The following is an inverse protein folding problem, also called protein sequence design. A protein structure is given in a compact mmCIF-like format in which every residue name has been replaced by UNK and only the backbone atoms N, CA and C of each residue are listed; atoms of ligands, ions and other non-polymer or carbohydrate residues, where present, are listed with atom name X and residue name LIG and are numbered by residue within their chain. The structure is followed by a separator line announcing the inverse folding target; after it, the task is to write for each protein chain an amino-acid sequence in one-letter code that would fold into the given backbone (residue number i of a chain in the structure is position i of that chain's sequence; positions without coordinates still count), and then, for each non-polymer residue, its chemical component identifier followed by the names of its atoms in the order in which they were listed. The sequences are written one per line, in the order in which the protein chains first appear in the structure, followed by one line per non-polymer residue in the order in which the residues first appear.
data_IF_499107544327
#
_entry.id   IF_499107544327
#
_cell.length_a   1.000
_cell.length_b   1.000
_cell.length_c   1.000
_cell.angle_alpha   90.00
_cell.angle_beta   90.00
_cell.angle_gamma   90.00
#
_symmetry.space_group_name_H-M   'P 1'
#
loop_
_entity.id
_entity.type
_entity.pdbx_description
1 polymer ?
#
# COMPACT_ATOMS: atom_id res chain seq x y z
N UNK A 1 -45.04 3.16 -5.86
CA UNK A 1 -44.99 2.13 -7.23
C UNK A 1 -46.12 1.46 -6.90
N UNK A 2 -47.23 1.42 -7.68
CA UNK A 2 -48.40 0.45 -7.56
C UNK A 2 -47.58 -1.31 -7.75
N UNK A 3 -47.73 -1.95 -6.47
CA UNK A 3 -47.38 -3.30 -6.45
C UNK A 3 -48.48 -4.63 -7.54
N UNK A 4 -49.61 -3.69 -7.26
CA UNK A 4 -51.08 -3.90 -7.92
C UNK A 4 -50.76 -4.07 -9.15
N UNK A 5 -50.20 -2.57 -10.07
CA UNK A 5 -49.94 -2.80 -11.48
C UNK A 5 -49.15 -3.62 -12.14
N UNK A 6 -48.13 -4.11 -11.49
CA UNK A 6 -47.07 -5.00 -12.11
C UNK A 6 -47.51 -6.25 -12.02
N UNK A 7 -48.12 -6.99 -10.51
CA UNK A 7 -49.04 -8.39 -10.61
C UNK A 7 -50.22 -8.10 -11.88
N UNK A 8 -50.79 -6.66 -12.12
CA UNK A 8 -52.05 -6.78 -13.30
C UNK A 8 -51.33 -7.11 -14.43
N UNK A 9 -49.73 -6.60 -15.14
CA UNK A 9 -49.35 -6.83 -16.31
C UNK A 9 -49.07 -7.70 -16.17
N UNK A 10 -48.04 -8.69 -15.02
CA UNK A 10 -47.78 -9.98 -15.30
C UNK A 10 -48.94 -10.73 -15.22
N UNK A 11 -50.16 -10.55 -15.26
CA UNK A 11 -50.91 -11.88 -15.29
C UNK A 11 -51.89 -12.01 -17.00
N UNK A 12 -51.43 -10.35 -17.41
CA UNK A 12 -52.17 -10.52 -18.66
C UNK A 12 -50.79 -10.78 -19.62
N UNK A 13 -49.16 -10.79 -19.42
CA UNK A 13 -48.57 -11.14 -20.38
C UNK A 13 -48.54 -12.68 -20.04
N UNK A 14 -49.01 -13.56 -18.92
CA UNK A 14 -49.21 -15.05 -18.88
C UNK A 14 -50.40 -15.39 -19.79
N UNK A 15 -51.63 -15.02 -19.52
CA UNK A 15 -52.87 -14.65 -20.33
C UNK A 15 -52.47 -14.84 -21.78
N UNK A 16 -51.77 -13.63 -22.18
CA UNK A 16 -51.19 -13.95 -23.61
C UNK A 16 -50.33 -14.75 -23.58
N UNK A 17 -49.56 -15.10 -23.43
CA UNK A 17 -48.54 -16.25 -23.75
C UNK A 17 -49.14 -17.85 -23.73
N UNK A 18 -49.63 -18.20 -22.70
CA UNK A 18 -50.61 -19.05 -22.96
C UNK A 18 -51.85 -19.57 -24.15
N UNK A 19 -52.28 -18.01 -24.24
CA UNK A 19 -53.26 -18.20 -25.46
C UNK A 19 -52.36 -18.00 -26.54
N UNK A 20 -51.43 -18.02 -26.91
CA UNK A 20 -50.25 -18.25 -28.11
C UNK A 20 -49.27 -18.99 -28.11
N UNK A 21 -49.40 -20.34 -27.60
CA UNK A 21 -48.35 -21.15 -27.89
C UNK A 21 -48.24 -21.50 -29.65
N UNK A 22 -47.38 -20.55 -30.28
CA UNK A 22 -47.33 -20.52 -31.36
C UNK A 22 -46.22 -21.18 -31.83
N UNK A 23 -45.85 -22.35 -31.50
CA UNK A 23 -44.87 -23.18 -31.81
C UNK A 23 -44.55 -23.97 -32.69
N UNK A 24 -43.85 -23.52 -33.56
CA UNK A 24 -43.19 -23.58 -34.97
C UNK A 24 -43.51 -25.30 -35.89
N UNK A 25 -43.31 -26.04 -34.65
CA UNK A 25 -43.31 -27.28 -34.44
C UNK A 25 -45.24 -27.98 -34.49
N UNK A 26 -45.86 -27.37 -33.97
CA UNK A 26 -47.21 -27.77 -33.81
C UNK A 26 -47.86 -26.72 -34.83
N UNK A 27 -47.30 -26.26 -35.88
CA UNK A 27 -47.56 -25.29 -37.03
C UNK A 27 -47.38 -26.86 -38.39
N UNK A 28 -46.18 -27.39 -38.08
CA UNK A 28 -45.33 -28.46 -39.15
C UNK A 28 -46.41 -29.38 -39.10
N UNK A 29 -46.63 -30.25 -38.21
CA UNK A 29 -47.76 -31.44 -37.78
C UNK A 29 -49.18 -31.14 -38.88
N UNK A 30 -49.28 -30.34 -38.90
CA UNK A 30 -50.79 -30.54 -40.08
C UNK A 30 -50.65 -30.54 -41.52
N UNK A 31 -49.00 -30.06 -41.74
CA UNK A 31 -48.52 -29.72 -43.01
C UNK A 31 -47.34 -31.07 -43.14
N UNK A 32 -47.18 -31.96 -42.36
CA UNK A 32 -45.92 -32.83 -42.36
C UNK A 32 -47.61 -34.05 -42.81
N UNK A 33 -48.04 -34.05 -41.73
CA UNK A 33 -49.12 -35.31 -41.82
C UNK A 33 -50.01 -35.31 -43.03
N UNK A 34 -50.51 -34.02 -43.31
CA UNK A 34 -51.63 -33.57 -45.18
C UNK A 34 -50.35 -34.54 -46.20
N UNK A 35 -49.09 -35.02 -45.97
CA UNK A 35 -48.54 -35.19 -46.89
C UNK A 35 -48.37 -36.83 -46.99
N UNK A 36 -49.06 -37.62 -46.06
CA UNK A 36 -49.05 -38.80 -45.83
C UNK A 36 -50.16 -39.53 -45.82
N UNK A 37 -51.05 -39.08 -46.17
CA UNK A 37 -52.40 -39.94 -46.52
C UNK A 37 -52.70 -40.44 -47.65
N UNK A 38 -52.08 -39.90 -49.07
CA UNK A 38 -52.23 -40.01 -50.28
C UNK A 38 -51.03 -41.12 -51.21
N UNK A 39 -50.51 -42.14 -50.46
CA UNK A 39 -49.63 -43.07 -51.61
C UNK A 39 -49.81 -44.34 -50.84
N UNK A 40 -50.35 -45.85 -51.81
CA UNK A 40 -49.59 -47.24 -50.98
C UNK A 40 -48.31 -46.70 -52.16
N UNK A 41 -47.30 -46.95 -50.91
CA UNK A 41 -45.87 -47.41 -50.67
C UNK A 41 -45.66 -48.51 -51.68
N UNK A 42 -45.03 -47.93 -53.15
CA UNK A 42 -44.40 -48.81 -54.10
C UNK A 42 -42.54 -48.37 -53.43
N UNK A 43 -42.06 -49.39 -52.82
CA UNK A 43 -40.48 -49.28 -52.48
C UNK A 43 -39.45 -49.47 -53.49
N UNK A 44 -39.17 -48.03 -54.03
CA UNK A 44 -38.42 -48.25 -55.16
C UNK A 44 -37.91 -46.50 -55.42
N UNK A 45 -38.23 -45.69 -54.10
CA UNK A 45 -37.58 -44.09 -54.22
C UNK A 45 -36.44 -44.09 -52.95
N UNK A 46 -35.78 -43.50 -53.38
CA UNK A 46 -34.94 -43.26 -52.05
C UNK A 46 -35.09 -41.89 -51.33
N UNK A 47 -36.21 -41.60 -51.16
CA UNK A 47 -36.66 -40.10 -50.88
C UNK A 47 -37.28 -39.95 -49.25
N UNK A 48 -37.37 -41.62 -48.38
CA UNK A 48 -37.58 -41.44 -47.21
C UNK A 48 -36.77 -41.24 -46.18
N UNK A 49 -35.76 -40.31 -46.35
CA UNK A 49 -34.44 -40.23 -45.34
C UNK A 49 -34.65 -39.19 -44.22
N UNK A 50 -35.67 -38.38 -44.69
CA UNK A 50 -35.76 -36.82 -44.01
C UNK A 50 -36.88 -36.38 -43.43
N UNK A 51 -36.97 -38.11 -43.14
CA UNK A 51 -38.37 -38.13 -41.77
C UNK A 51 -37.98 -38.01 -40.56
N UNK A 52 -36.73 -38.91 -39.98
CA UNK A 52 -36.11 -38.74 -38.70
C UNK A 52 -35.58 -37.12 -38.18
N UNK A 53 -36.00 -36.58 -37.66
CA UNK A 53 -35.76 -35.51 -36.64
C UNK A 53 -34.86 -34.23 -37.56
N UNK A 54 -36.13 -33.88 -37.70
CA UNK A 54 -35.96 -32.30 -38.07
C UNK A 54 -35.39 -31.47 -37.39
N UNK A 55 -34.01 -31.29 -36.96
CA UNK A 55 -33.07 -29.95 -36.15
C UNK A 55 -33.39 -29.44 -37.44
N UNK A 56 -32.77 -27.76 -36.71
CA UNK A 56 -32.75 -26.56 -37.97
C UNK A 56 -31.47 -26.84 -39.05
N UNK A 57 -30.51 -27.10 -38.37
CA UNK A 57 -29.33 -27.49 -39.19
C UNK A 57 -29.61 -28.64 -40.37
N UNK A 58 -30.51 -29.58 -39.98
CA UNK A 58 -31.07 -30.38 -41.25
C UNK A 58 -31.78 -30.12 -42.43
N UNK A 59 -32.62 -29.20 -41.95
CA UNK A 59 -33.48 -28.68 -42.94
C UNK A 59 -32.70 -27.75 -43.92
N UNK A 60 -31.28 -26.74 -43.84
CA UNK A 60 -30.20 -26.22 -45.32
C UNK A 60 -30.07 -27.36 -45.43
N UNK A 61 -29.35 -28.79 -45.42
CA UNK A 61 -28.33 -29.92 -45.67
C UNK A 61 -29.81 -30.59 -46.95
N UNK A 62 -31.16 -30.84 -46.18
CA UNK A 62 -32.22 -31.36 -46.82
C UNK A 62 -32.50 -30.38 -48.18
N UNK A 63 -32.71 -28.81 -47.79
CA UNK A 63 -32.93 -28.21 -48.61
C UNK A 63 -32.13 -27.99 -50.25
N UNK A 64 -30.74 -28.19 -49.80
CA UNK A 64 -29.55 -28.44 -50.67
C UNK A 64 -29.58 -29.78 -51.23
N UNK A 65 -29.90 -31.24 -50.43
CA UNK A 65 -30.06 -32.48 -51.40
C UNK A 65 -31.05 -32.12 -52.44
N UNK A 66 -32.65 -31.53 -52.01
CA UNK A 66 -33.47 -31.84 -52.90
C UNK A 66 -33.21 -30.73 -54.15
N UNK A 67 -32.99 -29.53 -54.11
CA UNK A 67 -32.52 -29.20 -54.97
C UNK A 67 -31.51 -29.01 -56.17
N UNK A 68 -30.76 -30.47 -55.89
CA UNK A 68 -29.91 -30.96 -56.86
C UNK A 68 -30.69 -32.11 -57.09
N UNK A 69 -31.59 -32.57 -56.51
CA UNK A 69 -32.03 -34.42 -56.91
C UNK A 69 -32.99 -33.34 -57.97
N UNK A 70 -33.89 -32.61 -58.07
CA UNK A 70 -34.63 -31.91 -58.83
C UNK A 70 -34.34 -31.21 -59.73
N UNK A 71 -33.14 -30.91 -59.89
CA UNK A 71 -32.13 -30.55 -60.66
C UNK A 71 -31.68 -31.33 -61.49
N UNK A 72 -31.22 -32.74 -61.27
CA UNK A 72 -31.33 -34.04 -62.01
C UNK A 72 -32.65 -35.03 -62.41
N UNK A 73 -33.35 -34.82 -61.73
CA UNK A 73 -34.74 -35.30 -62.48
C UNK A 73 -34.88 -34.35 -63.40
N UNK A 74 -35.08 -33.18 -63.41
CA UNK A 74 -35.63 -32.04 -64.32
C UNK A 74 -34.63 -32.63 -65.77
N UNK A 75 -33.87 -32.40 -65.44
CA UNK A 75 -32.94 -32.64 -66.73
C UNK A 75 -33.35 -34.03 -67.34
N UNK A 76 -33.13 -35.17 -66.63
CA UNK A 76 -33.50 -36.68 -67.13
C UNK A 76 -35.31 -36.42 -68.05
N UNK A 77 -35.94 -36.00 -67.04
CA UNK A 77 -37.37 -35.69 -67.26
C UNK A 77 -37.56 -34.96 -68.66
N UNK A 78 -36.96 -33.83 -69.02
CA UNK A 78 -36.96 -33.44 -69.93
C UNK A 78 -36.53 -33.67 -71.32
N UNK A 79 -34.88 -34.66 -71.20
CA UNK A 79 -34.55 -35.26 -71.81
C UNK A 79 -35.69 -36.79 -72.36
N UNK A 80 -36.23 -37.35 -71.25
CA UNK A 80 -37.01 -38.33 -71.96
C UNK A 80 -38.44 -37.76 -72.59
N UNK A 81 -38.84 -36.93 -71.49
CA UNK A 81 -40.38 -35.96 -72.65
C UNK A 81 -40.39 -35.94 -73.79
N UNK A 82 -38.58 -35.02 -74.41
CA UNK A 82 -38.53 -34.61 -76.04
C UNK A 82 -38.28 -36.39 -76.51
N UNK A 83 -37.26 -36.98 -76.31
CA UNK A 83 -37.13 -38.32 -77.03
C UNK A 83 -38.87 -38.87 -77.06
N UNK A 84 -39.53 -39.13 -76.07
CA UNK A 84 -40.84 -39.53 -76.60
C UNK A 84 -41.92 -38.64 -77.89
N UNK A 85 -41.84 -37.47 -77.11
CA UNK A 85 -42.49 -36.94 -78.08
C UNK A 85 -41.69 -36.89 -79.42
N UNK A 86 -40.73 -36.93 -79.40
CA UNK A 86 -40.15 -36.61 -81.13
C UNK A 86 -40.23 -37.83 -81.74
N UNK A 87 -39.89 -39.16 -81.17
CA UNK A 87 -40.43 -40.41 -81.58
C UNK A 87 -42.26 -40.68 -82.03
N UNK A 88 -43.35 -39.78 -80.96
CA UNK A 88 -44.52 -39.61 -81.39
C UNK A 88 -44.88 -38.61 -82.75
N UNK A 89 -44.18 -37.97 -82.82
CA UNK A 89 -44.23 -37.24 -83.59
C UNK A 89 -43.87 -37.80 -85.22
N UNK A 90 -43.14 -38.45 -85.55
CA UNK A 90 -42.13 -39.13 -86.61
C UNK A 90 -43.06 -40.72 -86.87
N UNK A 91 -43.89 -41.25 -85.27
CA UNK A 91 -44.24 -42.08 -85.76
C UNK A 91 -46.08 -41.76 -85.95
N UNK A 92 -46.60 -40.68 -85.83
CA UNK A 92 -47.91 -40.80 -85.94
C UNK A 92 -48.25 -40.43 -87.15
N UNK A 93 -49.23 -41.22 -87.76
CA UNK A 93 -50.22 -40.85 -88.91
C UNK A 93 -51.29 -39.79 -88.45
N UNK A 94 -51.03 -38.52 -89.35
CA UNK A 94 -49.91 -38.03 -90.27
C UNK A 94 -48.82 -37.57 -89.36
N UNK A 95 -47.59 -37.36 -89.82
CA UNK A 95 -46.24 -37.00 -89.35
C UNK A 95 -46.17 -35.71 -89.08
N UNK A 96 -46.45 -34.88 -87.81
CA UNK A 96 -46.14 -33.78 -86.82
C UNK A 96 -45.21 -32.97 -87.83
N UNK A 97 -45.02 -32.09 -88.80
CA UNK A 97 -43.89 -31.17 -89.15
C UNK A 97 -43.98 -29.87 -88.49
N UNK A 98 -43.26 -29.66 -87.55
CA UNK A 98 -43.24 -28.25 -86.64
C UNK A 98 -42.54 -27.30 -87.78
N UNK A 99 -43.50 -26.29 -88.09
CA UNK A 99 -42.98 -25.06 -89.06
C UNK A 99 -42.24 -24.12 -88.25
N UNK A 100 -41.53 -23.26 -88.91
CA UNK A 100 -40.75 -22.47 -88.59
C UNK A 100 -42.21 -21.18 -87.84
N UNK A 101 -43.11 -20.77 -88.58
CA UNK A 101 -43.40 -20.24 -87.61
C UNK A 101 -44.32 -20.44 -86.56
N UNK A 102 -44.70 -21.82 -86.12
CA UNK A 102 -44.82 -22.09 -84.96
C UNK A 102 -43.54 -22.38 -84.10
N UNK A 103 -42.28 -22.30 -84.09
CA UNK A 103 -40.91 -22.13 -83.43
C UNK A 103 -40.91 -20.49 -83.31
N UNK A 104 -41.68 -19.34 -83.98
CA UNK A 104 -41.13 -18.88 -83.36
C UNK A 104 -42.71 -18.01 -82.56
N UNK A 105 -43.38 -18.72 -82.58
CA UNK A 105 -44.98 -18.18 -81.74
C UNK A 105 -44.44 -19.07 -80.17
N UNK A 106 -44.08 -20.01 -80.78
CA UNK A 106 -43.60 -21.06 -79.27
C UNK A 106 -42.54 -20.22 -78.47
N UNK A 107 -41.48 -19.35 -79.17
CA UNK A 107 -40.39 -18.66 -78.70
C UNK A 107 -40.90 -16.95 -78.16
N UNK A 108 -42.13 -16.64 -78.70
CA UNK A 108 -42.60 -15.65 -77.94
C UNK A 108 -43.17 -16.13 -76.86
N UNK A 109 -43.85 -16.82 -77.08
CA UNK A 109 -44.76 -17.59 -75.97
C UNK A 109 -44.11 -17.52 -74.00
N UNK A 110 -42.58 -18.45 -74.60
CA UNK A 110 -41.69 -18.90 -73.79
C UNK A 110 -40.67 -17.43 -73.36
N UNK A 111 -40.83 -16.81 -74.25
CA UNK A 111 -39.97 -15.49 -73.67
C UNK A 111 -41.06 -14.70 -72.75
N UNK A 112 -42.25 -14.80 -73.39
CA UNK A 112 -43.33 -14.02 -72.55
C UNK A 112 -43.19 -15.01 -70.69
N UNK A 113 -43.58 -15.81 -70.61
CA UNK A 113 -43.56 -16.87 -69.75
C UNK A 113 -42.49 -16.58 -68.53
N UNK A 114 -40.75 -16.55 -69.40
CA UNK A 114 -39.74 -16.70 -68.89
C UNK A 114 -39.79 -15.54 -68.39
N UNK A 115 -40.70 -13.92 -68.50
CA UNK A 115 -40.14 -13.10 -67.80
C UNK A 115 -40.95 -12.76 -66.86
N UNK A 116 -42.69 -13.34 -66.52
CA UNK A 116 -42.96 -13.66 -65.96
C UNK A 116 -43.04 -14.38 -64.86
N UNK A 117 -42.44 -15.24 -65.09
CA UNK A 117 -41.61 -16.75 -63.92
C UNK A 117 -40.28 -15.54 -63.36
N UNK A 118 -39.74 -14.66 -63.98
CA UNK A 118 -38.69 -13.82 -63.55
C UNK A 118 -39.15 -13.00 -62.26
N UNK A 119 -39.98 -12.06 -62.66
CA UNK A 119 -40.53 -10.99 -62.06
C UNK A 119 -41.34 -11.89 -61.06
N UNK A 120 -42.13 -12.91 -61.17
CA UNK A 120 -42.98 -13.67 -59.70
C UNK A 120 -41.11 -14.45 -58.68
N UNK A 121 -40.06 -14.52 -59.37
CA UNK A 121 -39.07 -15.15 -58.57
C UNK A 121 -38.60 -14.00 -57.89
N UNK A 122 -38.52 -12.58 -58.10
CA UNK A 122 -37.86 -11.42 -57.44
C UNK A 122 -38.94 -10.91 -56.07
N UNK A 123 -40.32 -11.07 -56.69
CA UNK A 123 -40.92 -10.64 -55.91
C UNK A 123 -40.83 -11.87 -54.41
N UNK A 124 -40.93 -13.14 -54.98
CA UNK A 124 -41.07 -14.22 -53.79
C UNK A 124 -39.45 -14.07 -53.09
N UNK A 125 -38.79 -13.31 -53.53
CA UNK A 125 -37.15 -13.29 -53.02
C UNK A 125 -37.19 -12.17 -51.83
N UNK A 126 -38.16 -11.24 -52.52
CA UNK A 126 -38.16 -9.74 -51.80
C UNK A 126 -39.15 -9.93 -50.67
N UNK A 127 -40.37 -11.13 -50.78
CA UNK A 127 -41.21 -11.36 -49.47
C UNK A 127 -40.23 -12.43 -48.57
N UNK A 128 -39.50 -13.25 -49.22
CA UNK A 128 -38.49 -13.65 -48.00
C UNK A 128 -37.83 -12.70 -47.12
N UNK A 129 -36.80 -11.63 -47.86
CA UNK A 129 -36.11 -11.51 -47.14
C UNK A 129 -36.64 -10.47 -46.06
N UNK A 130 -38.02 -9.55 -46.70
CA UNK A 130 -38.67 -9.19 -45.70
C UNK A 130 -39.31 -10.04 -44.94
N UNK A 131 -39.51 -11.22 -44.81
CA UNK A 131 -39.88 -11.92 -43.59
C UNK A 131 -39.03 -12.16 -42.71
N UNK A 132 -37.78 -12.83 -43.51
CA UNK A 132 -36.42 -12.54 -42.32
C UNK A 132 -36.19 -11.94 -41.08
N UNK A 133 -36.19 -10.62 -42.26
CA UNK A 133 -36.13 -8.74 -41.13
C UNK A 133 -37.56 -9.23 -40.25
N UNK A 134 -38.33 -9.05 -40.74
CA UNK A 134 -39.21 -9.18 -39.60
C UNK A 134 -39.25 -10.18 -38.36
N UNK A 135 -38.48 -11.53 -38.66
CA UNK A 135 -38.03 -12.88 -37.72
C UNK A 135 -37.38 -12.15 -36.70
N UNK A 136 -36.16 -11.57 -37.29
CA UNK A 136 -35.25 -11.31 -36.49
C UNK A 136 -35.77 -9.88 -35.66
N UNK A 137 -36.32 -9.11 -36.44
CA UNK A 137 -37.34 -8.18 -35.31
C UNK A 137 -37.73 -8.12 -34.13
N UNK A 138 -38.79 -9.61 -34.36
CA UNK A 138 -39.34 -10.24 -33.69
C UNK A 138 -39.15 -11.00 -32.25
N UNK A 139 -38.22 -11.82 -32.47
CA UNK A 139 -37.31 -12.57 -32.24
C UNK A 139 -36.48 -11.47 -30.68
N UNK A 140 -35.43 -10.59 -31.22
CA UNK A 140 -35.12 -9.47 -30.45
C UNK A 140 -36.28 -8.82 -29.16
N UNK A 141 -37.53 -8.48 -29.97
CA UNK A 141 -38.54 -8.24 -29.00
C UNK A 141 -39.16 -9.21 -28.31
N UNK A 142 -39.42 -10.38 -28.53
CA UNK A 142 -39.38 -11.74 -27.77
C UNK A 142 -38.99 -11.59 -26.52
N UNK A 143 -37.18 -11.67 -27.05
CA UNK A 143 -35.93 -11.68 -25.81
C UNK A 143 -36.21 -10.72 -25.63
N UNK A 144 -36.62 -9.32 -25.20
CA UNK A 144 -37.00 -7.88 -24.19
C UNK A 144 -38.22 -7.96 -23.99
N UNK A 145 -39.15 -8.47 -23.91
CA UNK A 145 -40.41 -9.38 -23.32
C UNK A 145 -40.05 -10.21 -22.44
N UNK A 146 -39.68 -10.96 -22.62
CA UNK A 146 -38.94 -12.34 -21.37
C UNK A 146 -37.95 -11.74 -20.62
N UNK A 147 -36.75 -11.25 -20.83
CA UNK A 147 -36.07 -10.36 -19.76
C UNK A 147 -36.58 -9.26 -18.63
N UNK A 148 -37.72 -8.61 -19.52
CA UNK A 148 -38.60 -7.46 -18.55
C UNK A 148 -39.63 -8.19 -17.93
N UNK A 149 -40.19 -9.50 -18.31
CA UNK A 149 -40.89 -9.87 -17.63
C UNK A 149 -40.45 -11.18 -16.58
N UNK A 150 -39.17 -11.43 -16.45
CA UNK A 150 -38.37 -12.20 -15.36
C UNK A 150 -37.61 -10.91 -13.87
N UNK A 151 -37.46 -9.65 -14.77
CA UNK A 151 -37.25 -8.63 -13.55
C UNK A 151 -38.87 -8.34 -13.43
N UNK A 152 -39.58 -7.89 -13.90
CA UNK A 152 -41.17 -8.15 -12.89
C UNK A 152 -41.58 -9.01 -12.11
N UNK A 153 -41.02 -10.13 -12.28
CA UNK A 153 -41.48 -11.30 -11.35
C UNK A 153 -40.27 -11.61 -9.76
N UNK A 154 -39.24 -10.84 -10.19
CA UNK A 154 -38.17 -10.54 -9.35
C UNK A 154 -38.47 -9.17 -8.22
N UNK A 155 -38.60 -8.46 -9.16
CA UNK A 155 -38.67 -6.92 -8.61
C UNK A 155 -39.40 -6.66 -6.87
N UNK A 156 -40.87 -7.46 -7.19
CA UNK A 156 -41.54 -6.86 -5.84
C UNK A 156 -40.66 -7.89 -4.58
N UNK A 157 -40.00 -9.30 -4.94
CA UNK A 157 -39.33 -9.97 -3.78
C UNK A 157 -37.89 -9.01 -3.29
N UNK A 158 -37.34 -8.08 -3.94
CA UNK A 158 -36.38 -7.46 -3.86
C UNK A 158 -37.15 -6.17 -3.11
N UNK A 159 -38.05 -5.18 -3.47
CA UNK A 159 -38.83 -4.51 -2.82
C UNK A 159 -39.37 -4.47 -1.10
N UNK A 160 -39.60 -6.39 -1.17
CA UNK A 160 -40.04 -6.57 0.39
C UNK A 160 -39.16 -6.69 1.11
N UNK A 161 -37.87 -7.23 0.43
CA UNK A 161 -36.58 -7.32 1.46
C UNK A 161 -36.02 -6.33 1.78
N UNK A 162 -35.74 -5.10 0.56
CA UNK A 162 -35.33 -3.50 0.98
C UNK A 162 -36.26 -2.80 1.78
N UNK A 163 -37.60 -3.06 1.68
CA UNK A 163 -38.43 -2.62 2.79
C UNK A 163 -38.37 -2.90 4.27
N UNK A 164 -38.31 -4.57 4.23
CA UNK A 164 -37.85 -5.28 5.60
C UNK A 164 -36.78 -4.66 6.05
N UNK A 165 -35.13 -4.21 5.18
CA UNK A 165 -33.99 -3.61 5.50
C UNK A 165 -34.22 -2.34 6.18
N UNK A 166 -34.91 -1.64 5.49
CA UNK A 166 -35.15 -0.06 5.98
C UNK A 166 -36.30 0.00 7.21
N UNK A 167 -36.49 -1.36 7.72
CA UNK A 167 -37.46 -1.50 8.79
C UNK A 167 -36.67 -1.72 9.74
N UNK A 168 -35.81 -2.64 9.58
CA UNK A 168 -34.47 -3.16 10.45
C UNK A 168 -33.25 -1.90 10.97
N UNK A 169 -33.20 -1.28 9.82
CA UNK A 169 -32.42 -0.19 10.04
C UNK A 169 -33.15 1.14 10.62
N UNK A 170 -34.62 1.45 10.39
CA UNK A 170 -35.06 2.41 11.39
C UNK A 170 -34.79 1.31 12.85
N UNK A 171 -35.28 0.88 12.92
CA UNK A 171 -35.56 -0.21 14.56
C UNK A 171 -34.25 0.08 15.05
N UNK A 172 -32.96 -0.49 14.74
CA UNK A 172 -31.79 0.14 14.67
C UNK A 172 -31.31 0.94 15.69
N UNK A 173 -31.76 2.13 14.41
CA UNK A 173 -31.63 3.50 14.57
C UNK A 173 -32.66 4.13 16.02
N UNK A 174 -33.49 3.79 16.30
CA UNK A 174 -34.83 3.76 17.23
C UNK A 174 -33.48 4.74 18.28
N UNK A 175 -34.12 6.02 18.90
CA UNK A 175 -33.16 6.95 20.06
C UNK A 175 -32.53 6.11 21.01
N UNK A 176 -31.21 5.38 20.90
CA UNK A 176 -30.39 5.46 21.47
C UNK A 176 -29.72 6.63 22.13
N UNK A 177 -29.01 6.34 23.25
CA UNK A 177 -28.21 7.20 24.34
C UNK A 177 -27.79 8.31 23.30
N UNK A 178 -27.42 8.51 22.38
CA UNK A 178 -26.48 9.85 21.74
C UNK A 178 -27.31 10.35 19.97
N UNK A 179 -27.54 11.85 20.60
CA UNK A 179 -28.58 12.27 19.90
C UNK A 179 -27.72 12.63 18.48
N UNK A 180 -26.42 12.02 18.34
CA UNK A 180 -25.88 12.62 17.28
C UNK A 180 -25.23 11.50 16.16
N UNK A 181 -26.08 10.34 16.67
CA UNK A 181 -26.38 9.12 15.60
C UNK A 181 -27.33 9.09 15.10
N UNK A 182 -28.57 10.00 14.91
CA UNK A 182 -30.17 10.47 14.41
C UNK A 182 -30.13 11.64 13.42
N UNK A 183 -28.85 12.13 13.17
CA UNK A 183 -29.18 13.03 12.46
C UNK A 183 -29.12 13.23 10.56
N UNK A 184 -29.72 13.68 9.88
CA UNK A 184 -29.83 13.48 8.74
C UNK A 184 -28.16 13.72 8.13
N UNK A 185 -28.56 13.41 7.06
CA UNK A 185 -27.04 13.62 5.82
C UNK A 185 -26.29 14.50 5.78
N UNK A 186 -26.84 14.97 5.96
CA UNK A 186 -26.29 16.72 5.83
C UNK A 186 -25.22 17.01 7.01
N UNK A 187 -26.23 17.25 8.16
CA UNK A 187 -25.54 17.43 9.33
C UNK A 187 -24.82 16.45 9.90
N UNK A 188 -24.63 15.19 9.45
CA UNK A 188 -23.58 13.91 9.73
C UNK A 188 -22.62 14.48 8.94
N UNK A 189 -22.23 14.63 7.82
CA UNK A 189 -21.39 15.14 6.97
C UNK A 189 -20.40 16.16 7.67
N UNK A 190 -21.36 17.41 8.00
CA UNK A 190 -21.06 18.62 8.96
C UNK A 190 -19.81 18.54 9.82
N UNK A 191 -21.00 17.77 11.24
CA UNK A 191 -19.66 17.15 12.12
C UNK A 191 -18.81 16.05 11.82
N UNK A 192 -18.83 14.96 10.86
CA UNK A 192 -17.72 14.41 10.59
C UNK A 192 -16.45 15.42 9.70
N UNK A 193 -16.82 16.49 9.40
CA UNK A 193 -15.93 17.41 8.64
C UNK A 193 -15.01 18.31 9.77
N UNK A 194 -16.12 18.73 11.04
CA UNK A 194 -15.50 19.67 12.14
C UNK A 194 -14.72 18.32 13.08
N UNK A 195 -15.20 16.94 12.96
CA UNK A 195 -13.94 15.94 13.85
C UNK A 195 -12.91 16.18 13.13
N UNK A 196 -12.89 16.12 11.59
CA UNK A 196 -11.78 15.74 11.17
C UNK A 196 -10.77 17.04 10.86
N UNK A 197 -11.37 18.21 11.54
CA UNK A 197 -10.71 19.15 11.51
C UNK A 197 -10.31 19.65 12.88
N UNK A 198 -10.79 18.40 14.18
CA UNK A 198 -10.65 18.74 15.56
C UNK A 198 -9.68 17.66 15.52
N UNK A 199 -9.61 16.41 14.90
CA UNK A 199 -8.09 15.64 14.66
C UNK A 199 -6.86 16.33 13.71
N UNK A 200 -7.24 17.06 13.29
CA UNK A 200 -5.87 17.23 12.31
C UNK A 200 -5.52 18.74 13.19
N UNK A 201 -6.01 19.42 14.02
CA UNK A 201 -5.49 20.02 14.88
C UNK A 201 -4.92 19.33 15.75
N UNK A 202 -5.32 18.33 16.88
CA UNK A 202 -4.52 17.34 17.56
C UNK A 202 -3.16 16.75 17.33
N UNK A 203 -3.35 16.17 15.98
CA UNK A 203 -2.16 15.82 15.21
C UNK A 203 -0.98 16.93 15.16
N UNK A 204 -1.81 17.85 14.55
CA UNK A 204 -0.81 19.27 14.81
C UNK A 204 0.36 19.71 16.30
N UNK A 205 -0.60 19.75 16.54
CA UNK A 205 -0.27 19.66 18.43
C UNK A 205 0.63 18.14 18.72
N UNK A 206 -0.05 17.05 18.43
CA UNK A 206 1.18 15.98 18.52
C UNK A 206 2.53 16.46 17.77
N UNK A 207 2.30 16.06 16.65
CA UNK A 207 3.47 17.44 16.05
C UNK A 207 4.40 18.04 16.42
N UNK A 208 4.02 18.97 17.29
CA UNK A 208 4.97 20.05 18.18
C UNK A 208 5.40 19.63 18.92
N UNK A 209 5.06 18.68 19.98
CA UNK A 209 4.89 18.01 21.53
C UNK A 209 6.19 17.31 20.67
N UNK A 210 6.22 16.31 19.29
CA UNK A 210 7.07 15.25 18.98
C UNK A 210 8.58 16.14 18.88
N UNK A 211 8.27 16.89 18.17
CA UNK A 211 9.17 18.03 18.04
C UNK A 211 10.25 18.37 19.30
N UNK A 212 9.48 18.86 20.26
CA UNK A 212 10.17 19.55 21.13
C UNK A 212 10.97 18.20 22.55
N UNK A 213 10.11 16.82 22.11
CA UNK A 213 10.80 15.99 23.29
C UNK A 213 12.43 15.71 22.99
N UNK A 214 13.03 15.84 21.83
CA UNK A 214 14.46 15.81 21.46
C UNK A 214 15.40 16.89 21.93
N UNK A 215 14.90 18.04 22.01
CA UNK A 215 15.29 19.03 22.37
C UNK A 215 15.44 19.02 23.75
N UNK A 216 13.94 18.95 24.69
CA UNK A 216 13.93 18.68 25.96
C UNK A 216 14.90 17.52 26.63
N UNK A 217 14.91 16.59 25.88
CA UNK A 217 16.05 14.61 26.05
C UNK A 217 17.51 15.56 26.11
N UNK A 218 17.94 16.29 25.14
CA UNK A 218 19.17 16.57 25.23
C UNK A 218 19.35 17.80 26.29
N UNK A 219 18.20 18.70 26.37
CA UNK A 219 18.55 19.72 27.86
C UNK A 219 18.68 18.46 28.74
N UNK A 220 17.97 17.51 29.34
CA UNK A 220 18.32 16.59 30.28
C UNK A 220 19.73 15.78 31.00
N UNK A 221 20.08 15.33 29.21
CA UNK A 221 21.41 14.83 29.30
C UNK A 221 22.35 16.00 29.71
N UNK A 222 21.80 17.11 29.11
CA UNK A 222 23.09 18.28 29.38
C UNK A 222 23.04 18.62 30.58
N UNK A 223 21.99 18.75 31.36
CA UNK A 223 21.81 18.88 32.94
C UNK A 223 22.30 17.79 33.98
N UNK A 224 22.21 16.46 33.22
CA UNK A 224 22.41 15.28 34.01
C UNK A 224 24.14 15.33 33.88
N UNK A 225 24.62 15.58 33.08
CA UNK A 225 26.18 15.65 32.69
C UNK A 225 27.44 16.63 33.75
N UNK A 226 26.05 18.17 33.97
CA UNK A 226 26.40 18.96 34.64
C UNK A 226 26.48 18.83 35.94
N UNK A 227 25.54 17.70 36.35
CA UNK A 227 25.22 17.36 37.87
C UNK A 227 26.37 16.42 38.35
N UNK A 228 26.91 15.24 37.23
CA UNK A 228 27.31 14.10 37.36
C UNK A 228 29.09 14.73 38.08
N UNK A 229 29.50 15.66 37.61
CA UNK A 229 31.27 16.38 38.16
C UNK A 229 30.68 16.78 39.79
N UNK A 230 29.51 17.43 39.90
CA UNK A 230 29.18 18.21 41.22
C UNK A 230 28.35 17.04 42.39
N UNK A 231 28.09 16.06 41.45
CA UNK A 231 27.70 14.76 42.68
C UNK A 231 29.12 14.40 43.07
N UNK A 232 29.87 14.03 42.38
CA UNK A 232 30.96 13.49 42.58
C UNK A 232 31.96 14.38 43.14
N UNK A 233 32.30 15.73 42.90
CA UNK A 233 32.93 16.70 44.11
C UNK A 233 32.26 16.32 45.46
N UNK A 234 30.28 16.56 45.42
CA UNK A 234 30.40 16.26 46.55
C UNK A 234 30.26 15.16 47.87
N UNK A 235 30.23 14.14 46.71
CA UNK A 235 31.26 12.76 47.48
C UNK A 235 32.53 13.06 48.21
N UNK A 236 33.31 13.58 46.79
CA UNK A 236 34.31 13.30 47.35
C UNK A 236 34.67 14.59 48.74
N UNK A 237 33.74 15.73 48.71
CA UNK A 237 34.27 16.43 50.09
C UNK A 237 33.55 15.48 51.12
N UNK A 238 32.56 14.83 51.13
CA UNK A 238 31.88 14.19 52.44
C UNK A 238 32.52 12.63 52.88
N UNK A 239 33.30 12.18 51.57
CA UNK A 239 34.38 11.23 52.00
C UNK A 239 35.31 11.94 52.85
N UNK A 240 36.01 13.11 52.40
CA UNK A 240 36.80 13.87 52.90
C UNK A 240 36.89 14.67 54.27
N UNK A 241 35.48 14.82 54.42
CA UNK A 241 34.68 15.00 55.81
C UNK A 241 34.64 13.81 56.67
N UNK A 242 34.25 13.02 56.37
CA UNK A 242 34.19 11.51 56.97
C UNK A 242 35.78 10.69 57.45
N UNK A 243 36.31 11.23 55.95
CA UNK A 243 37.74 10.74 56.29
C UNK A 243 38.88 11.60 57.52
N UNK A 244 38.61 12.55 57.51
CA UNK A 244 39.13 13.56 58.33
C UNK A 244 38.46 13.48 59.96
N UNK A 245 37.06 13.28 59.80
CA UNK A 245 36.52 12.79 61.24
C UNK A 245 36.99 11.33 61.66
N UNK A 246 37.25 10.35 60.80
CA UNK A 246 37.68 8.93 60.92
C UNK A 246 39.75 9.05 61.77
N UNK A 247 40.02 10.58 60.61
CA UNK A 247 41.51 10.43 61.35
C UNK A 247 41.30 11.18 62.67
N UNK A 248 40.23 11.99 63.12
CA UNK A 248 40.40 12.91 64.36
C UNK A 248 39.99 11.80 64.89
N UNK A 249 39.42 10.50 64.99
CA UNK A 249 38.69 9.41 66.02
C UNK A 249 40.14 8.53 65.86
N UNK A 250 40.69 8.18 64.84
CA UNK A 250 41.80 7.09 64.61
C UNK A 250 42.97 7.69 65.15
N UNK A 251 43.55 9.13 64.94
CA UNK A 251 44.98 9.65 65.39
C UNK A 251 44.27 10.15 66.62
N UNK A 252 43.28 9.94 67.34
CA UNK A 252 43.26 10.12 69.02
C UNK A 252 44.06 9.44 69.67
N UNK A 253 44.35 8.45 69.27
CA UNK A 253 45.14 6.86 70.01
C UNK A 253 46.35 7.84 70.31
N UNK A 254 47.52 7.92 69.42
CA UNK A 254 48.72 8.22 69.17
C UNK A 254 49.28 9.27 69.81
N UNK A 255 48.51 10.78 69.77
CA UNK A 255 49.34 12.24 69.91
C UNK A 255 48.66 11.84 71.48
N UNK A 256 47.14 11.50 71.81
CA UNK A 256 47.57 11.68 72.98
C UNK A 256 48.05 10.62 74.51
N UNK A 257 48.19 9.21 73.46
CA UNK A 257 49.19 8.46 74.39
C UNK A 257 50.87 9.28 74.66
N UNK A 258 51.14 9.69 73.43
CA UNK A 258 52.80 10.10 72.80
C UNK A 258 52.06 11.22 74.16
N UNK A 259 51.32 12.56 74.53
CA UNK A 259 51.41 13.57 75.43
C UNK A 259 51.33 12.66 76.79
N UNK A 260 50.21 11.87 77.17
CA UNK A 260 50.08 11.43 78.42
C UNK A 260 52.00 10.67 78.60
N UNK A 261 52.58 9.76 77.49
CA UNK A 261 53.78 9.79 78.37
C UNK A 261 54.98 11.14 78.25
N UNK A 262 54.30 11.98 77.60
CA UNK A 262 55.70 13.17 77.40
C UNK A 262 55.15 13.48 78.70
N UNK A 263 53.92 13.59 79.11
CA UNK A 263 53.79 14.83 80.73
C UNK A 263 54.22 13.58 81.97
N UNK A 264 54.20 12.42 81.64
CA UNK A 264 54.84 11.32 82.46
C UNK A 264 55.97 11.28 82.44
N UNK A 265 56.70 11.45 81.50
CA UNK A 265 58.25 11.77 81.60
C UNK A 265 58.55 13.60 81.36
N UNK A 266 58.17 13.97 81.53
CA UNK A 266 58.73 15.33 82.05
C UNK A 266 57.91 15.54 83.79
N UNK A 267 57.57 14.85 83.52
CA UNK A 267 57.53 14.85 85.10
C UNK A 267 58.30 14.05 86.21
N UNK A 268 58.63 12.85 85.45
CA UNK A 268 59.87 12.20 85.88
C UNK A 268 61.15 12.93 85.60
N UNK A 269 60.89 14.07 84.85
CA UNK A 269 62.49 14.49 84.43
C UNK A 269 62.14 15.53 85.54
N UNK A 270 61.34 16.33 85.58
CA UNK A 270 61.42 17.70 86.55
C UNK A 270 61.65 16.85 88.01
N UNK A 271 60.87 15.45 88.22
CA UNK A 271 61.55 15.16 89.66
C UNK A 271 62.63 14.68 89.61
N UNK A 272 63.44 14.27 88.69
CA UNK A 272 64.99 14.27 88.57
C UNK A 272 65.87 15.33 88.54
N UNK A 273 65.66 16.30 87.91
CA UNK A 273 65.99 17.27 87.49
C UNK A 273 65.91 18.37 89.49
N UNK A 274 64.53 17.99 89.96
CA UNK A 274 64.70 18.58 91.29
C UNK A 274 66.23 17.89 91.95
N UNK A 275 65.68 16.57 92.06
CA UNK A 275 66.95 15.63 93.03
C UNK A 275 68.41 15.53 92.53
N UNK A 276 68.52 16.34 91.16
CA UNK A 276 69.71 16.41 90.42
C UNK A 276 70.19 17.12 90.13
N UNK A 277 69.63 18.66 90.19
CA UNK A 277 70.20 19.91 89.85
C UNK A 277 70.85 20.20 88.58
N UNK A 278 70.45 19.44 87.13
CA UNK A 278 71.30 19.39 86.35
C UNK A 278 71.17 20.41 85.16
N UNK A 279 71.85 21.56 84.78
CA UNK A 279 71.87 22.79 83.77
C UNK A 279 72.01 21.96 82.13
N UNK A 280 71.13 21.92 81.74
CA UNK A 280 71.27 22.49 80.15
C UNK A 280 71.90 22.01 79.33
N UNK A 281 71.17 21.83 77.47
CA UNK A 281 72.30 22.31 76.82
C UNK A 281 72.09 20.47 75.91
N UNK A 282 71.73 20.33 74.21
CA UNK A 282 72.38 21.28 73.30
C UNK A 282 71.56 20.68 72.14
N UNK A 283 70.96 22.08 71.33
CA UNK A 283 70.37 21.27 69.89
C UNK A 283 71.60 20.55 68.96
N UNK A 284 70.68 20.02 68.18
CA UNK A 284 70.93 20.12 66.51
C UNK A 284 69.99 20.20 65.63
N UNK A 285 70.12 21.12 64.65
CA UNK A 285 69.48 20.94 63.36
C UNK A 285 70.11 20.25 62.64
N UNK A 286 69.09 19.46 60.88
CA UNK A 286 69.64 18.91 59.70
C UNK A 286 68.79 19.66 58.96
N UNK A 287 69.40 19.58 57.43
CA UNK A 287 69.11 20.99 56.37
C UNK A 287 68.32 19.64 55.83
N UNK A 288 67.52 20.23 54.80
CA UNK A 288 66.49 20.15 53.80
C UNK A 288 66.99 19.86 52.31
N UNK A 289 66.59 18.92 51.54
CA UNK A 289 66.89 18.57 50.36
C UNK A 289 66.03 20.02 48.64
N UNK A 290 66.67 19.61 47.51
CA UNK A 290 66.35 20.46 46.53
C UNK A 290 64.91 19.66 46.00
N UNK A 291 64.21 20.45 45.28
CA UNK A 291 63.06 20.41 44.21
C UNK A 291 63.17 20.51 42.87
N UNK A 292 62.84 19.78 42.42
CA UNK A 292 63.35 19.61 40.70
C UNK A 292 62.72 20.41 39.65
N UNK A 293 62.39 21.54 39.71
CA UNK A 293 61.24 22.48 38.43
C UNK A 293 61.38 24.02 38.24
N UNK A 294 62.48 23.64 38.59
CA UNK A 294 63.21 25.43 37.81
C UNK A 294 64.34 25.90 37.86
N UNK A 295 65.04 25.82 36.56
CA UNK A 295 66.30 25.86 35.93
C UNK A 295 67.03 27.51 36.46
N UNK A 296 66.45 28.12 37.39
CA UNK A 296 67.16 29.30 38.45
C UNK A 296 67.31 29.14 39.90
N UNK A 297 68.72 29.58 40.35
CA UNK A 297 69.01 29.31 41.47
C UNK A 297 68.24 30.48 42.57
N UNK A 298 66.80 29.97 42.68
CA UNK A 298 66.61 31.37 44.04
C UNK A 298 66.02 30.01 44.49
N UNK A 299 66.76 29.51 45.86
CA UNK A 299 66.31 28.32 46.81
C UNK A 299 65.61 29.38 47.49
N UNK A 300 63.86 28.72 47.93
CA UNK A 300 63.05 29.30 47.89
C UNK A 300 61.65 28.31 48.80
N UNK A 301 62.46 27.46 49.48
CA UNK A 301 61.61 27.20 50.56
C UNK A 301 61.62 27.26 51.66
N UNK A 302 60.88 28.18 52.06
CA UNK A 302 61.05 28.66 53.80
C UNK A 302 60.43 27.53 54.20
N UNK A 303 61.37 26.79 54.31
CA UNK A 303 61.09 25.39 55.40
C UNK A 303 59.71 25.42 56.20
N UNK A 304 59.04 26.68 56.26
CA UNK A 304 58.44 26.76 57.51
C UNK A 304 56.83 26.65 56.74
N UNK A 305 56.62 26.84 55.17
CA UNK A 305 55.45 27.32 54.41
C UNK A 305 55.17 26.74 53.14
N UNK A 306 55.73 25.26 53.40
CA UNK A 306 55.59 24.55 52.02
C UNK A 306 55.43 25.08 50.86
N UNK A 307 55.63 26.27 50.26
CA UNK A 307 55.33 27.40 49.18
C UNK A 307 56.74 27.98 48.70
N UNK A 308 56.80 27.99 47.18
CA UNK A 308 58.02 28.14 46.28
C UNK A 308 57.44 29.79 46.25
N UNK A 309 58.51 30.63 46.69
CA UNK A 309 58.32 31.99 46.27
C UNK A 309 58.04 32.72 45.33
N UNK A 310 58.95 31.92 43.91
CA UNK A 310 58.65 32.24 42.64
C UNK A 310 57.94 32.00 41.90
N UNK A 311 57.20 30.69 42.12
CA UNK A 311 56.17 30.23 40.96
C UNK A 311 55.18 29.66 41.82
N UNK A 312 55.26 29.48 43.03
CA UNK A 312 53.99 29.19 44.05
C UNK A 312 53.48 27.64 44.28
N UNK A 313 54.57 26.85 43.45
CA UNK A 313 54.27 25.87 43.89
C UNK A 313 54.37 25.04 45.09
N UNK A 314 53.52 24.49 45.85
CA UNK A 314 52.40 23.58 44.83
C UNK A 314 51.27 23.70 44.24
N UNK A 315 50.58 25.33 44.47
CA UNK A 315 49.66 25.91 43.80
C UNK A 315 49.32 25.86 42.22
N UNK A 316 48.60 24.79 42.19
CA UNK A 316 47.94 24.66 40.20
C UNK A 316 48.43 25.82 39.37
N UNK A 317 48.53 27.11 40.27
CA UNK A 317 48.34 28.58 39.12
C UNK A 317 49.38 29.26 39.85
N UNK A 318 50.57 29.11 38.32
CA UNK A 318 51.66 30.01 38.85
C UNK A 318 51.67 31.45 39.36
N UNK A 319 52.45 31.84 40.31
CA UNK A 319 52.00 33.09 41.16
C UNK A 319 52.29 34.49 40.25
N UNK A 320 52.10 34.73 40.03
CA UNK A 320 52.53 36.50 38.96
C UNK A 320 51.74 37.58 39.78
N UNK A 321 52.52 38.86 39.65
CA UNK A 321 51.94 39.87 40.92
C UNK A 321 52.15 41.10 39.91
N UNK A 322 51.35 42.43 39.50
CA UNK A 322 51.30 43.54 38.54
C UNK A 322 52.57 44.22 39.05
N UNK A 323 52.84 44.64 40.10
CA UNK A 323 53.87 45.63 40.49
C UNK A 323 55.55 45.23 39.82
N UNK A 324 55.81 44.05 38.91
CA UNK A 324 56.42 43.65 38.18
C UNK A 324 56.66 43.52 36.78
N UNK A 325 56.59 44.17 35.93
CA UNK A 325 56.26 43.90 34.16
C UNK A 325 57.65 42.97 34.08
N UNK A 326 59.07 43.60 34.57
CA UNK A 326 60.19 42.49 33.89
C UNK A 326 59.86 40.77 35.03
N UNK A 327 59.02 40.67 35.74
CA UNK A 327 59.07 39.95 35.98
C UNK A 327 58.24 38.72 35.47
N UNK A 328 56.74 39.49 35.01
CA UNK A 328 56.18 39.07 34.34
C UNK A 328 56.66 38.58 32.49
N UNK A 329 57.76 39.69 31.90
CA UNK A 329 58.25 39.26 30.61
C UNK A 329 59.21 38.00 30.41
N UNK A 330 60.07 37.53 31.66
CA UNK A 330 60.53 36.28 31.58
C UNK A 330 60.15 35.11 32.10
N UNK A 331 58.71 34.91 32.35
CA UNK A 331 57.64 34.15 32.72
C UNK A 331 56.36 34.11 31.53
N UNK A 332 56.23 34.90 30.84
CA UNK A 332 54.93 34.98 29.60
C UNK A 332 55.39 33.60 28.26
N UNK A 333 54.63 33.62 27.74
CA UNK A 333 54.47 32.42 26.86
C UNK A 333 54.93 33.43 25.58
N UNK A 334 56.01 32.31 25.19
CA UNK A 334 56.79 32.60 24.50
C UNK A 334 58.91 32.48 24.66
N UNK A 335 58.71 33.00 25.84
CA UNK A 335 59.95 32.57 26.87
C UNK A 335 60.76 30.71 26.77
N UNK A 336 59.95 30.12 26.69
CA UNK A 336 60.21 28.51 26.57
C UNK A 336 60.32 28.41 25.26
N UNK A 337 60.38 27.12 25.26
CA UNK A 337 60.48 25.75 23.92
C UNK A 337 59.04 25.80 23.46
N UNK A 338 58.17 26.11 23.61
CA UNK A 338 56.93 26.30 23.13
C UNK A 338 55.81 24.81 22.53
N UNK A 339 57.03 23.62 23.13
CA UNK A 339 56.55 22.14 22.27
C UNK A 339 55.43 22.44 21.76
N UNK A 340 54.02 22.70 22.09
CA UNK A 340 52.87 22.73 21.09
C UNK A 340 52.48 23.96 20.53
N UNK A 341 52.38 24.75 21.40
CA UNK A 341 52.14 26.30 20.38
C UNK A 341 52.84 26.61 19.06
N UNK A 342 54.22 26.16 19.51
CA UNK A 342 55.25 26.72 18.12
C UNK A 342 54.46 25.32 16.82
N UNK A 343 53.77 24.87 16.64
CA UNK A 343 53.34 23.71 15.82
C UNK A 343 51.95 24.70 15.51
N UNK A 344 51.07 25.44 16.32
CA UNK A 344 49.73 25.59 16.06
C UNK A 344 49.35 26.32 15.37
N UNK A 345 50.40 27.15 15.05
CA UNK A 345 49.97 28.22 13.62
C UNK A 345 49.93 27.83 11.82
N UNK A 346 51.07 26.62 12.19
CA UNK A 346 51.04 25.71 10.61
C UNK A 346 49.91 24.80 10.61
N UNK A 347 49.67 23.92 12.02
CA UNK A 347 47.85 23.59 12.07
C UNK A 347 46.90 24.61 11.64
N UNK A 348 46.99 25.54 11.89
CA UNK A 348 45.59 26.43 11.74
C UNK A 348 45.59 27.08 10.40
N UNK A 349 46.40 27.12 9.85
CA UNK A 349 46.35 26.74 8.21
C UNK A 349 46.35 25.90 7.60
N UNK A 350 46.45 24.63 8.19
CA UNK A 350 45.85 23.19 7.91
C UNK A 350 44.86 22.93 8.36
N UNK A 351 44.19 23.69 8.73
CA UNK A 351 42.50 23.22 9.18
C UNK A 351 42.64 22.55 10.69
N UNK A 352 43.46 22.57 10.83
CA UNK A 352 43.43 21.71 12.23
C UNK A 352 43.28 19.63 12.05
N UNK A 353 43.50 19.30 10.78
CA UNK A 353 42.83 18.22 10.44
C UNK A 353 43.81 17.00 11.35
N UNK A 354 43.07 16.09 11.67
CA UNK A 354 43.34 15.14 12.24
C UNK A 354 43.35 13.63 11.95
N UNK A 355 44.23 13.17 11.41
CA UNK A 355 44.05 11.93 10.60
C UNK A 355 45.39 11.88 10.01
N UNK A 356 45.48 10.41 9.59
CA UNK A 356 46.66 10.09 8.25
C UNK A 356 46.38 11.16 7.00
N UNK A 357 47.14 12.05 6.26
CA UNK A 357 47.08 12.78 5.35
C UNK A 357 46.75 12.12 3.79
N UNK A 358 45.90 12.71 3.09
CA UNK A 358 45.00 12.26 1.97
C UNK A 358 46.46 11.67 1.24
N UNK A 359 45.98 10.53 0.75
CA UNK A 359 46.93 9.54 0.25
C UNK A 359 47.49 8.75 0.29
N UNK A 360 48.11 8.61 1.98
CA UNK A 360 48.80 7.67 2.74
C UNK A 360 48.17 5.96 2.75
N UNK A 361 49.33 5.29 1.97
CA UNK A 361 49.09 4.19 1.87
C UNK A 361 48.54 3.05 3.18
N UNK A 362 48.05 3.55 3.95
CA UNK A 362 47.43 3.18 5.48
C UNK A 362 46.32 2.67 5.65
N UNK A 363 45.89 1.88 6.07
CA UNK A 363 44.26 1.78 6.00
C UNK A 363 43.96 2.17 7.55
N UNK A 364 42.99 3.22 7.47
CA UNK A 364 42.60 3.68 8.66
C UNK A 364 41.92 2.99 9.81
N UNK A 365 42.35 2.69 11.10
CA UNK A 365 41.87 1.58 12.00
C UNK A 365 40.87 2.67 12.86
N UNK A 366 39.53 1.63 12.78
CA UNK A 366 38.43 1.86 13.22
C UNK A 366 38.37 3.17 14.75
#
# INVERSE_FOLDING_TARGET
MDASKAAQVLRKIEDLNENHEISIIKLSEPISSAGTQESRQRTSDASNASQDGTTPDSLDADLAHYKELFAKLRFSYVEQVTKEKFIRAIVGDPPVIVTPQENLELEKANLEAKAQLKALKVEVADMVTELEKKGKELAKRYESVQLDTAKLKELPDKILELEEKVAELKESQAPGQSPQMNLPLAKTLELVDDKKRQQQQLDRELEQLQAKVPRKRKEMERLQAELQPLEAKRQNSKAAAKEARRRKEGAGGDEDDLEERGRWLRASEAALKQMLDIQGRLQRRVPPRLVRDTTRRTFCAVAAKHTCSSCGYPSAKTRKYNWSEKAKRRKTNGTGRMRYMKDVSRRFKNGFQTGVPKGSTVPASA
#
